data_IF_453783371039
#
_entry.id   IF_453783371039
#
_cell.length_a   1.000
_cell.length_b   1.000
_cell.length_c   1.000
_cell.angle_alpha   90.00
_cell.angle_beta   90.00
_cell.angle_gamma   90.00
#
_symmetry.space_group_name_H-M   'P 1'
#
loop_
_entity.id
_entity.type
_entity.pdbx_description
1 polymer ?
#
# COMPACT_ATOMS: atom_id res chain seq x y z
N UNK A 1 -6.53 31.10 49.82
CA UNK A 1 -6.46 30.61 48.78
C UNK A 1 -4.86 30.89 48.19
N UNK A 2 -4.72 30.02 47.06
CA UNK A 2 -4.64 28.33 46.94
C UNK A 2 -4.08 27.68 46.83
N UNK A 3 -4.16 26.11 46.83
CA UNK A 3 -3.41 24.76 47.14
C UNK A 3 -3.46 24.36 45.66
N UNK A 4 -2.17 24.68 44.55
CA UNK A 4 -1.66 23.80 43.76
C UNK A 4 -1.89 22.45 43.79
N UNK A 5 -3.13 21.82 43.13
CA UNK A 5 -2.40 20.25 42.93
C UNK A 5 -2.17 19.90 41.85
N UNK A 6 -0.59 18.95 41.92
CA UNK A 6 0.13 18.73 40.82
C UNK A 6 -0.23 16.99 40.15
N UNK A 7 -0.96 16.69 39.38
CA UNK A 7 -1.39 15.54 39.05
C UNK A 7 -0.39 15.21 38.33
N UNK A 8 0.17 14.07 38.92
CA UNK A 8 1.50 13.10 38.06
C UNK A 8 0.60 12.17 37.22
N UNK A 9 0.15 12.11 36.27
CA UNK A 9 0.16 11.17 35.00
C UNK A 9 1.05 10.15 35.18
N UNK A 10 1.15 8.63 35.71
CA UNK A 10 1.59 7.73 35.23
C UNK A 10 1.53 7.13 34.57
N UNK A 11 2.35 7.24 33.09
CA UNK A 11 1.84 6.49 32.43
C UNK A 11 2.87 4.99 32.38
N UNK A 12 1.91 3.76 32.55
CA UNK A 12 2.78 2.78 32.79
C UNK A 12 2.90 2.09 31.65
N UNK A 13 4.76 2.14 30.62
CA UNK A 13 4.11 1.27 29.51
C UNK A 13 4.81 -0.41 29.60
N UNK A 14 3.82 -0.82 29.84
CA UNK A 14 3.99 -2.27 29.80
C UNK A 14 4.88 -3.11 28.56
N UNK A 15 6.03 -3.29 28.02
CA UNK A 15 6.55 -3.99 27.09
C UNK A 15 6.34 -5.63 26.84
N UNK A 16 5.51 -6.03 26.31
CA UNK A 16 5.70 -7.32 25.58
C UNK A 16 6.19 -7.88 24.91
N UNK A 17 7.32 -8.44 25.42
CA UNK A 17 8.51 -8.82 24.27
C UNK A 17 8.32 -10.47 23.42
N UNK A 18 7.05 -10.14 22.33
CA UNK A 18 6.97 -11.22 21.80
C UNK A 18 8.08 -11.04 20.66
N UNK A 19 8.95 -12.66 21.00
CA UNK A 19 9.76 -12.86 20.04
C UNK A 19 9.51 -12.44 18.69
N UNK A 20 9.94 -11.68 17.28
CA UNK A 20 9.52 -12.34 16.52
C UNK A 20 10.15 -13.56 15.55
N UNK A 21 9.31 -14.21 15.11
CA UNK A 21 9.41 -15.49 14.72
C UNK A 21 10.01 -14.81 13.23
N UNK A 22 11.29 -15.17 12.46
CA UNK A 22 11.82 -14.65 11.23
C UNK A 22 11.03 -14.78 10.65
N UNK A 23 9.58 -14.37 10.19
CA UNK A 23 9.24 -13.99 8.72
C UNK A 23 10.05 -13.62 7.47
N UNK A 24 10.38 -14.18 7.06
CA UNK A 24 11.33 -14.28 5.92
C UNK A 24 10.61 -12.83 4.94
N UNK A 25 11.70 -11.25 5.26
CA UNK A 25 10.84 -10.18 4.98
C UNK A 25 10.82 -9.64 4.07
N UNK A 26 10.10 -10.14 2.91
CA UNK A 26 9.57 -9.93 1.84
C UNK A 26 9.03 -8.28 2.06
N UNK A 27 9.26 -7.44 1.35
CA UNK A 27 8.54 -5.70 1.53
C UNK A 27 7.23 -6.43 0.99
N UNK A 28 6.05 -6.49 1.52
CA UNK A 28 4.36 -7.03 1.36
C UNK A 28 3.77 -5.40 1.51
N UNK A 29 3.19 -5.58 0.40
CA UNK A 29 2.07 -4.46 -0.17
C UNK A 29 0.94 -4.94 0.70
N UNK A 30 -0.11 -3.93 0.64
CA UNK A 30 -1.33 -4.16 1.33
C UNK A 30 -2.03 -5.44 0.91
N UNK A 31 -2.19 -5.54 -0.51
CA UNK A 31 -2.90 -6.45 -1.26
C UNK A 31 -2.05 -7.89 -0.67
N UNK A 32 -0.98 -8.02 -1.20
CA UNK A 32 -0.24 -9.28 -0.70
C UNK A 32 -0.51 -9.69 1.09
N UNK A 33 -0.43 -8.39 1.56
CA UNK A 33 -0.55 -8.59 3.38
C UNK A 33 -2.11 -9.19 3.73
N UNK A 34 -3.04 -9.05 2.86
CA UNK A 34 -4.99 -9.09 2.96
C UNK A 34 -4.91 -10.61 2.15
N UNK A 35 -4.21 -11.26 1.07
CA UNK A 35 -4.02 -12.21 0.79
C UNK A 35 -3.30 -13.59 1.21
N UNK A 36 -2.64 -13.34 2.47
CA UNK A 36 -2.06 -13.79 2.59
C UNK A 36 -2.27 -14.65 4.08
N UNK A 37 -3.28 -13.92 4.92
CA UNK A 37 -4.38 -14.24 5.72
C UNK A 37 -4.91 -15.57 5.73
N UNK A 38 -4.48 -16.65 6.39
CA UNK A 38 -4.98 -17.60 6.52
C UNK A 38 -5.73 -17.97 7.48
N UNK A 39 -6.35 -17.30 7.67
CA UNK A 39 -7.73 -17.08 9.07
C UNK A 39 -9.07 -17.81 7.95
N UNK A 40 -10.06 -18.51 8.37
CA UNK A 40 -11.08 -19.33 8.37
C UNK A 40 -11.86 -17.91 7.79
N UNK A 41 -11.91 -16.69 7.88
CA UNK A 41 -12.34 -15.75 7.91
C UNK A 41 -12.58 -15.29 6.13
N UNK A 42 -13.90 -15.34 5.25
CA UNK A 42 -14.20 -15.19 4.16
C UNK A 42 -13.79 -13.81 4.04
N UNK A 43 -13.95 -12.70 4.77
CA UNK A 43 -13.91 -11.15 4.84
C UNK A 43 -12.71 -10.77 5.46
N UNK A 44 -11.71 -10.15 5.08
CA UNK A 44 -10.72 -9.33 5.89
C UNK A 44 -11.04 -7.95 5.44
N UNK A 45 -11.05 -7.15 6.15
CA UNK A 45 -10.94 -5.32 6.25
C UNK A 45 -9.79 -4.98 7.23
N UNK A 46 -8.73 -4.19 5.94
CA UNK A 46 -7.91 -3.55 6.63
C UNK A 46 -7.82 -2.03 6.69
N UNK A 47 -7.59 -0.98 7.10
CA UNK A 47 -6.95 0.02 7.02
C UNK A 47 -5.61 0.98 7.57
N UNK A 48 -5.60 2.20 6.95
CA UNK A 48 -4.59 2.87 7.49
C UNK A 48 -5.20 4.24 7.00
N UNK A 49 -4.20 5.41 7.81
CA UNK A 49 -4.10 6.55 7.90
C UNK A 49 -3.33 7.41 7.78
N UNK A 50 -2.68 8.62 6.78
CA UNK A 50 -1.45 9.15 7.17
C UNK A 50 -2.35 10.67 6.98
N UNK A 51 -0.93 11.56 7.86
CA UNK A 51 -1.28 12.86 8.30
C UNK A 51 0.22 13.47 8.27
N UNK A 52 0.63 14.72 7.25
CA UNK A 52 1.59 15.15 7.25
C UNK A 52 1.62 16.49 7.80
N UNK A 53 3.11 16.34 8.15
CA UNK A 53 3.43 18.10 8.51
C UNK A 53 4.39 18.15 7.39
N UNK A 54 4.29 18.93 6.71
CA UNK A 54 5.53 19.82 5.76
C UNK A 54 5.95 21.22 5.58
N UNK A 55 7.08 21.67 6.38
CA UNK A 55 7.46 22.46 6.45
C UNK A 55 9.20 22.60 5.92
N UNK A 56 9.31 23.59 4.56
CA UNK A 56 10.15 23.94 4.31
C UNK A 56 11.22 24.84 5.06
N UNK A 57 12.60 24.31 5.16
CA UNK A 57 13.47 25.11 5.64
C UNK A 57 14.40 25.73 4.78
N UNK A 58 14.68 27.28 5.10
CA UNK A 58 15.63 28.04 4.57
C UNK A 58 16.20 28.93 5.18
N UNK A 59 17.30 29.68 5.00
CA UNK A 59 18.19 30.30 5.79
C UNK A 59 17.56 32.27 5.73
N UNK A 60 17.07 32.28 4.81
CA UNK A 60 16.61 33.84 4.50
C UNK A 60 15.01 34.53 4.27
N UNK A 61 14.51 33.31 4.31
CA UNK A 61 12.78 33.32 3.90
C UNK A 61 12.39 32.08 4.84
N UNK A 62 11.27 32.50 5.55
CA UNK A 62 10.42 31.72 6.28
C UNK A 62 9.36 31.18 5.76
N UNK A 63 9.30 29.81 5.53
CA UNK A 63 7.89 29.13 4.63
C UNK A 63 7.10 29.29 5.91
N UNK A 64 5.81 29.09 5.90
CA UNK A 64 4.57 28.37 6.16
C UNK A 64 4.58 27.10 6.13
N UNK A 65 4.26 26.29 7.48
CA UNK A 65 4.42 25.06 7.23
C UNK A 65 2.60 24.58 6.62
N UNK A 66 2.65 23.91 6.18
CA UNK A 66 0.94 22.81 5.49
C UNK A 66 1.42 21.44 6.53
N UNK A 67 0.09 21.68 7.04
CA UNK A 67 -0.53 20.30 7.30
C UNK A 67 -1.76 19.80 6.65
N UNK A 68 -1.77 18.37 6.27
CA UNK A 68 -2.96 17.95 5.48
C UNK A 68 -2.68 16.42 5.79
N UNK A 69 -4.44 15.90 5.70
CA UNK A 69 -4.70 14.57 5.83
C UNK A 69 -4.32 13.71 4.61
N UNK A 70 -2.99 13.53 4.08
CA UNK A 70 -2.61 12.70 3.15
C UNK A 70 -3.56 11.83 1.86
N UNK A 71 -3.88 10.75 2.97
CA UNK A 71 -4.48 9.69 2.74
C UNK A 71 -5.36 9.04 3.70
N UNK A 72 -6.15 8.64 3.60
CA UNK A 72 -7.13 7.12 4.09
C UNK A 72 -7.59 5.96 3.24
N UNK A 73 -7.25 5.29 3.43
CA UNK A 73 -7.17 3.94 2.64
C UNK A 73 -7.77 2.84 3.65
N UNK A 74 -9.07 2.20 2.69
CA UNK A 74 -9.49 0.78 2.90
C UNK A 74 -8.90 -0.18 2.06
N UNK A 75 -8.96 -1.21 2.41
CA UNK A 75 -8.57 -2.54 2.57
C UNK A 75 -9.42 -3.80 2.34
N UNK A 76 -10.19 -4.36 1.22
CA UNK A 76 -10.77 -5.25 1.65
C UNK A 76 -10.41 -6.61 0.76
N UNK A 77 -10.41 -7.45 1.68
CA UNK A 77 -10.34 -9.02 0.76
C UNK A 77 -11.29 -9.44 0.92
N UNK A 78 -12.04 -10.63 -0.24
CA UNK A 78 -13.12 -11.69 0.16
C UNK A 78 -12.88 -12.35 -0.24
N UNK A 79 -12.74 -14.38 0.55
CA UNK A 79 -12.65 -15.36 -0.07
C UNK A 79 -13.31 -16.10 -0.49
N UNK A 80 -13.77 -16.12 -1.51
CA UNK A 80 -15.06 -17.06 -2.54
C UNK A 80 -14.75 -18.38 -1.81
N UNK A 81 -13.51 -19.16 -1.99
CA UNK A 81 -13.22 -20.25 -1.59
C UNK A 81 -11.62 -20.05 -1.26
N UNK A 82 -11.10 -21.52 -1.59
CA UNK A 82 -10.02 -21.30 -0.50
C UNK A 82 -9.26 -21.37 -1.57
N UNK A 83 -8.91 -21.15 -2.68
CA UNK A 83 -8.47 -20.31 -3.89
C UNK A 83 -8.84 -19.31 -4.57
N UNK A 84 -9.89 -19.36 -4.35
CA UNK A 84 -10.27 -17.65 -5.09
C UNK A 84 -10.48 -16.64 -4.46
N UNK A 85 -9.68 -15.21 -4.39
CA UNK A 85 -10.14 -14.27 -3.75
C UNK A 85 -10.37 -12.69 -4.94
N UNK A 86 -11.11 -12.10 -3.89
CA UNK A 86 -11.26 -10.86 -4.63
C UNK A 86 -10.67 -9.85 -3.41
N UNK A 87 -9.63 -9.17 -3.71
CA UNK A 87 -8.77 -7.76 -3.29
C UNK A 87 -9.40 -6.38 -4.07
N UNK A 88 -9.90 -5.56 -2.93
CA UNK A 88 -9.70 -4.00 -3.51
C UNK A 88 -9.03 -3.37 -2.16
N UNK A 89 -8.49 -2.01 -3.04
CA UNK A 89 -7.60 -1.04 -2.06
C UNK A 89 -8.58 0.26 -2.84
N UNK A 90 -8.89 1.01 -1.76
CA UNK A 90 -9.61 2.41 -1.97
C UNK A 90 -8.66 3.64 -1.38
N UNK A 91 -8.25 4.15 -1.78
CA UNK A 91 -7.70 4.92 -1.08
C UNK A 91 -8.95 6.62 -1.63
N UNK A 92 -8.31 7.50 -0.40
CA UNK A 92 -9.17 8.91 -0.20
C UNK A 92 -8.11 9.42 0.37
N UNK A 93 -7.71 10.44 -0.95
CA UNK A 93 -6.05 11.81 -0.92
C UNK A 93 -6.64 13.15 -0.68
N UNK A 94 -5.96 13.80 -0.16
CA UNK A 94 -6.22 15.09 0.48
C UNK A 94 -7.86 15.20 0.78
N UNK A 95 -8.14 14.75 1.41
CA UNK A 95 -9.94 14.60 2.01
C UNK A 95 -10.54 15.27 0.64
N UNK A 96 -10.55 15.01 -0.53
CA UNK A 96 -11.38 15.23 -1.67
C UNK A 96 -10.97 14.44 -3.00
N UNK A 97 -10.26 13.62 -2.99
CA UNK A 97 -10.51 12.66 -4.50
C UNK A 97 -10.69 11.24 -4.36
N UNK A 98 -10.76 10.61 -4.39
CA UNK A 98 -11.50 9.18 -4.26
C UNK A 98 -10.88 8.14 -5.40
N UNK A 99 -10.12 7.35 -4.78
CA UNK A 99 -9.24 6.91 -6.08
C UNK A 99 -9.54 4.76 -5.80
N UNK A 100 -9.73 4.11 -7.05
CA UNK A 100 -9.85 2.50 -6.93
C UNK A 100 -8.64 2.38 -7.25
N UNK A 101 -7.49 2.06 -6.33
CA UNK A 101 -5.91 1.22 -6.33
C UNK A 101 -6.14 0.17 -7.30
N UNK A 102 -6.62 -0.81 -6.69
CA UNK A 102 -6.58 -1.74 -6.93
C UNK A 102 -7.75 -2.96 -6.69
N UNK A 103 -8.15 -3.18 -8.03
CA UNK A 103 -9.10 -3.90 -7.35
C UNK A 103 -9.46 -5.13 -8.46
N UNK A 104 -8.97 -6.48 -8.50
CA UNK A 104 -8.73 -7.53 -9.15
C UNK A 104 -8.90 -9.13 -7.85
N UNK A 105 -9.40 -9.42 -8.48
CA UNK A 105 -9.73 -11.01 -8.64
C UNK A 105 -8.55 -12.03 -8.97
N UNK A 106 -8.00 -12.90 -7.53
CA UNK A 106 -6.89 -13.87 -7.03
C UNK A 106 -6.98 -15.64 -7.54
N UNK A 107 -7.23 -15.70 -8.36
CA UNK A 107 -7.05 -17.31 -8.91
C UNK A 107 -5.98 -18.71 -8.08
N UNK A 108 -5.39 -18.88 -7.12
CA UNK A 108 -4.28 -19.77 -6.67
C UNK A 108 -4.62 -21.20 -7.78
N UNK A 109 -3.65 -21.58 -8.31
CA UNK A 109 -3.28 -22.72 -9.39
C UNK A 109 -2.99 -23.84 -8.86
N UNK A 110 -1.83 -23.09 -8.27
CA UNK A 110 -0.65 -23.67 -7.49
C UNK A 110 -0.21 -23.16 -6.13
N UNK A 111 0.71 -23.61 -5.24
CA UNK A 111 1.24 -22.64 -3.93
C UNK A 111 2.08 -22.25 -4.80
N UNK A 112 2.60 -22.00 -5.98
CA UNK A 112 3.22 -21.55 -6.53
C UNK A 112 2.79 -20.56 -7.71
N UNK A 113 1.39 -20.58 -7.74
CA UNK A 113 1.00 -20.32 -9.18
C UNK A 113 -0.03 -19.88 -8.82
N UNK A 114 -0.05 -18.37 -9.33
CA UNK A 114 -1.55 -17.18 -8.71
C UNK A 114 -1.83 -17.07 -10.52
N UNK A 115 -3.18 -16.62 -10.82
CA UNK A 115 -3.71 -16.29 -11.94
C UNK A 115 -4.37 -14.95 -11.32
N UNK A 116 -4.31 -13.77 -12.13
CA UNK A 116 -4.38 -12.34 -11.63
C UNK A 116 -5.53 -11.93 -12.35
N UNK A 117 -6.60 -10.89 -12.10
CA UNK A 117 -6.84 -10.28 -13.43
C UNK A 117 -8.19 -9.06 -12.75
N UNK A 118 -8.16 -7.84 -13.35
CA UNK A 118 -8.84 -6.95 -13.06
C UNK A 118 -7.99 -5.42 -12.81
N UNK A 119 -8.07 -4.63 -12.18
CA UNK A 119 -7.53 -3.09 -11.98
C UNK A 119 -6.35 -3.84 -10.53
N UNK A 120 -4.99 -4.19 -11.49
CA UNK A 120 -3.58 -3.71 -10.96
C UNK A 120 -2.58 -2.85 -10.74
N UNK A 121 -2.03 -2.77 -10.48
CA UNK A 121 -0.64 -2.11 -10.38
C UNK A 121 0.35 -2.62 -10.79
N UNK A 122 0.73 -1.88 -11.94
CA UNK A 122 1.86 -2.15 -12.77
C UNK A 122 3.18 -2.42 -12.13
N UNK A 123 3.94 -3.95 -12.46
CA UNK A 123 5.13 -3.86 -11.53
C UNK A 123 6.25 -3.15 -11.94
N UNK A 124 6.75 -1.50 -12.06
CA UNK A 124 7.24 -0.84 -12.67
C UNK A 124 8.36 -0.13 -11.69
N UNK A 125 9.48 -0.57 -11.23
CA UNK A 125 10.29 -0.42 -9.78
C UNK A 125 9.58 -0.53 -8.34
N UNK A 126 10.13 -0.12 -7.55
CA UNK A 126 9.66 -0.96 -6.68
C UNK A 126 8.68 -0.24 -5.84
N UNK A 127 8.97 1.06 -5.60
CA UNK A 127 7.71 1.81 -4.91
C UNK A 127 6.21 1.88 -5.59
N UNK A 128 5.92 1.42 -7.26
CA UNK A 128 5.06 1.40 -7.34
C UNK A 128 4.06 0.34 -6.85
N UNK A 129 4.59 -0.59 -6.43
CA UNK A 129 3.74 -1.82 -5.98
C UNK A 129 3.86 -1.90 -4.49
N UNK A 130 5.02 -1.15 -3.66
CA UNK A 130 5.26 -0.62 -2.38
C UNK A 130 5.22 0.37 -2.32
N UNK A 131 4.04 1.22 -2.85
CA UNK A 131 3.94 3.04 -2.10
C UNK A 131 3.21 3.38 -0.77
N UNK A 132 2.79 2.15 -0.09
CA UNK A 132 2.56 2.60 1.32
C UNK A 132 3.85 3.37 2.30
N UNK A 133 3.31 4.17 2.97
CA UNK A 133 4.08 4.79 3.86
C UNK A 133 5.90 4.47 4.52
N UNK A 134 5.35 3.11 5.01
CA UNK A 134 6.19 2.14 5.67
C UNK A 134 6.70 1.62 5.15
N UNK A 135 6.54 1.09 3.58
CA UNK A 135 7.60 0.61 2.71
C UNK A 135 9.41 1.53 2.23
N UNK A 136 9.36 2.99 2.56
CA UNK A 136 9.99 3.66 2.34
C UNK A 136 10.62 4.24 3.80
N UNK A 137 12.04 5.30 3.63
CA UNK A 137 12.39 5.60 4.80
C UNK A 137 11.91 7.31 4.95
N UNK A 138 11.21 7.70 4.15
CA UNK A 138 11.17 9.03 4.16
C UNK A 138 9.58 9.58 4.27
N UNK A 139 9.07 10.86 4.40
CA UNK A 139 7.90 11.01 4.78
C UNK A 139 7.17 10.78 3.41
N UNK A 140 7.54 11.23 2.49
CA UNK A 140 7.14 11.01 1.22
C UNK A 140 7.80 10.25 0.07
N UNK A 141 7.21 10.00 -1.20
CA UNK A 141 7.87 8.69 -1.86
C UNK A 141 9.71 9.36 -2.50
N UNK A 142 11.03 8.35 -2.38
CA UNK A 142 11.76 9.17 -3.22
C UNK A 142 11.62 9.74 -4.48
N UNK A 143 12.92 10.66 -4.27
CA UNK A 143 12.49 11.36 -5.47
C UNK A 143 12.75 11.05 -6.84
N UNK A 144 13.15 9.83 -7.01
CA UNK A 144 13.34 9.28 -8.46
C UNK A 144 12.02 8.89 -8.38
N UNK A 145 11.19 8.29 -7.97
CA UNK A 145 9.96 7.01 -8.02
C UNK A 145 9.06 8.71 -8.07
N UNK A 146 8.98 9.63 -6.92
CA UNK A 146 8.36 10.73 -7.88
C UNK A 146 8.46 11.90 -8.93
N UNK A 147 9.49 11.47 -9.59
CA UNK A 147 10.08 12.60 -10.87
C UNK A 147 9.90 11.54 -12.10
N UNK A 148 10.81 10.52 -11.87
CA UNK A 148 11.02 9.43 -12.89
C UNK A 148 10.36 8.03 -13.12
N UNK A 149 10.16 7.57 -12.32
CA UNK A 149 9.73 6.32 -12.12
C UNK A 149 8.25 6.58 -11.53
N UNK A 150 7.36 5.42 -12.75
CA UNK A 150 5.45 5.94 -12.23
C UNK A 150 5.47 5.43 -11.04
N UNK A 151 4.61 5.87 -10.36
CA UNK A 151 3.86 5.38 -8.89
C UNK A 151 2.66 6.26 -9.12
N UNK A 152 1.64 4.76 -7.90
CA UNK A 152 0.66 5.28 -8.14
C UNK A 152 0.01 4.39 -9.92
N UNK A 153 0.94 3.84 -10.60
CA UNK A 153 0.51 3.36 -11.86
C UNK A 153 -0.36 2.04 -11.45
N UNK A 154 -2.12 2.21 -12.34
CA UNK A 154 -2.52 1.22 -12.33
C UNK A 154 -2.98 0.93 -13.52
N UNK A 155 -3.59 -0.33 -14.06
CA UNK A 155 -4.19 -0.92 -15.60
C UNK A 155 -4.98 -1.80 -15.31
N UNK A 156 -6.22 -2.03 -15.87
CA UNK A 156 -6.76 -2.85 -16.14
C UNK A 156 -5.75 -4.17 -16.98
N UNK A 157 -5.44 -5.22 -16.28
CA UNK A 157 -4.78 -6.77 -17.23
C UNK A 157 -5.09 -7.75 -16.23
N UNK A 158 -4.66 -8.73 -17.21
CA UNK A 158 -4.56 -9.97 -16.53
C UNK A 158 -2.94 -10.81 -16.49
N UNK A 159 -2.61 -11.73 -15.38
CA UNK A 159 -1.64 -12.31 -15.57
C UNK A 159 -1.32 -13.02 -14.05
N UNK A 160 -0.24 -13.35 -14.01
CA UNK A 160 0.60 -14.68 -12.84
C UNK A 160 1.60 -13.93 -12.32
N UNK A 161 1.40 -14.31 -10.77
CA UNK A 161 2.37 -14.21 -10.38
C UNK A 161 2.48 -15.41 -8.82
N UNK A 162 3.95 -15.49 -8.43
CA UNK A 162 3.82 -16.53 -8.03
C UNK A 162 5.34 -16.30 -7.28
N UNK A 163 5.81 -17.60 -6.42
CA UNK A 163 7.59 -17.79 -5.81
C UNK A 163 7.10 -19.19 -5.79
N UNK A 164 8.92 -19.47 -5.98
CA UNK A 164 9.45 -20.55 -5.71
C UNK A 164 10.27 -20.71 -4.37
N UNK A 165 9.58 -21.42 -3.44
CA UNK A 165 9.89 -20.83 -1.94
C UNK A 165 11.43 -22.00 -1.68
N UNK A 166 11.80 -23.17 -2.85
CA UNK A 166 12.72 -23.63 -2.79
C UNK A 166 14.17 -22.93 -2.54
N UNK A 167 13.92 -21.99 -3.85
CA UNK A 167 14.80 -20.75 -4.11
C UNK A 167 14.65 -19.63 -4.04
N UNK A 168 13.46 -18.88 -3.33
CA UNK A 168 13.35 -18.16 -2.52
C UNK A 168 13.44 -16.94 -4.17
N UNK A 169 12.86 -17.18 -5.20
CA UNK A 169 12.30 -15.87 -6.26
C UNK A 169 11.06 -15.89 -6.28
N UNK A 170 10.67 -14.88 -6.35
CA UNK A 170 9.50 -14.41 -6.52
C UNK A 170 9.43 -14.06 -8.23
N UNK A 171 7.88 -13.89 -8.72
CA UNK A 171 8.21 -13.61 -10.45
C UNK A 171 6.71 -13.25 -10.62
N UNK A 172 6.60 -12.72 -11.36
CA UNK A 172 5.38 -11.82 -11.78
C UNK A 172 5.23 -11.12 -13.60
N UNK A 173 4.00 -11.63 -14.48
CA UNK A 173 3.96 -11.29 -15.65
C UNK A 173 2.60 -10.90 -16.09
N UNK A 174 2.53 -10.03 -16.48
CA UNK A 174 1.21 -9.40 -16.85
C UNK A 174 1.15 -8.67 -18.30
N UNK A 175 -0.41 -8.63 -18.48
CA UNK A 175 -0.70 -7.84 -19.79
C UNK A 175 -1.62 -6.80 -19.57
N UNK A 176 -1.24 -5.79 -19.88
CA UNK A 176 -1.89 -4.89 -19.72
C UNK A 176 -2.74 -3.70 -20.75
N UNK A 177 -4.44 -3.53 -20.55
CA UNK A 177 -4.74 -2.40 -21.81
C UNK A 177 -3.59 -1.58 -22.40
N UNK A 178 -2.58 -1.03 -21.77
CA UNK A 178 -1.66 -0.10 -22.22
C UNK A 178 -1.77 1.45 -21.83
N UNK A 179 -0.59 2.30 -22.07
CA UNK A 179 -0.78 3.89 -21.94
C UNK A 179 -2.00 4.10 -23.09
N UNK A 180 -2.89 5.01 -22.23
CA UNK A 180 -3.88 6.23 -23.31
C UNK A 180 -3.11 7.24 -24.23
N UNK A 181 -2.77 6.57 -25.28
CA UNK A 181 -1.78 7.52 -25.91
C UNK A 181 -2.08 8.85 -26.76
N UNK A 182 -3.70 8.32 -27.12
CA UNK A 182 -4.51 9.80 -27.28
C UNK A 182 -6.10 9.70 -26.55
N UNK A 183 -6.17 11.10 -26.15
CA UNK A 183 -7.53 11.75 -25.46
C UNK A 183 -7.86 13.05 -26.20
N UNK A 184 -9.36 13.01 -26.60
CA UNK A 184 -9.83 13.88 -27.20
C UNK A 184 -8.87 14.99 -28.21
N UNK A 185 -8.46 14.41 -29.54
CA UNK A 185 -8.11 14.99 -30.24
C UNK A 185 -6.60 15.14 -30.07
N UNK A 186 -5.89 14.50 -29.08
CA UNK A 186 -4.66 14.88 -28.86
C UNK A 186 -4.02 14.41 -28.11
N UNK A 187 -2.59 13.81 -28.60
CA UNK A 187 -1.87 12.80 -27.77
C UNK A 187 -1.40 13.21 -26.50
N UNK A 188 -1.19 12.80 -25.64
CA UNK A 188 -0.84 12.72 -23.94
C UNK A 188 0.21 12.67 -24.17
#
# INVERSE_FOLDING_TARGET
>A
MRRFIIIAIAISITANIQAQQADTSFSQNAANTLLRNDSDKKLTIGTYAQIDYNQQVGDTVRHNGTMDVHRLVLLLAYKFSEKTSFVTEIEFEHVKEVFIEQAFLNVQLKDWLNLRGGLMLVPMGIINEYHEPTTFLSVERPLVDKYIVPTTWREIGLGIAGHFNSVSIGYQLYMFNGFLGYENGSAK
#
